data_IF_021091762547
#
_entry.id   IF_021091762547
#
_cell.length_a   1.000
_cell.length_b   1.000
_cell.length_c   1.000
_cell.angle_alpha   90.00
_cell.angle_beta   90.00
_cell.angle_gamma   90.00
#
_symmetry.space_group_name_H-M   'P 1'
#
loop_
_entity.id
_entity.type
_entity.pdbx_description
1 polymer ?
#
# COMPACT_ATOMS: atom_id res chain seq x y z
N UNK A 1 -17.83 -6.48 -15.06
CA UNK A 1 -17.59 -5.07 -14.36
C UNK A 1 -18.51 -4.94 -13.17
N UNK A 2 -20.04 -4.86 -13.51
CA UNK A 2 -20.91 -4.89 -12.30
C UNK A 2 -21.03 -5.84 -11.45
N UNK A 3 -21.26 -7.10 -12.63
CA UNK A 3 -21.11 -8.25 -11.57
C UNK A 3 -20.18 -8.80 -10.66
N UNK A 4 -19.41 -8.47 -11.14
CA UNK A 4 -17.98 -8.90 -10.19
C UNK A 4 -18.43 -7.75 -8.71
N UNK A 5 -18.31 -6.55 -8.99
CA UNK A 5 -19.19 -6.26 -7.67
C UNK A 5 -19.98 -6.21 -6.62
N UNK A 6 -21.08 -6.70 -7.98
CA UNK A 6 -22.30 -7.37 -6.78
C UNK A 6 -21.85 -9.02 -6.29
N UNK A 7 -21.21 -9.85 -7.10
CA UNK A 7 -20.65 -10.40 -5.91
C UNK A 7 -19.90 -10.60 -5.08
N UNK A 8 -18.86 -9.48 -4.41
CA UNK A 8 -18.62 -8.96 -4.10
C UNK A 8 -19.27 -8.33 -2.60
N UNK A 9 -20.33 -8.48 -3.00
CA UNK A 9 -21.10 -7.75 -1.82
C UNK A 9 -21.40 -8.61 -0.84
N UNK A 10 -21.56 -9.96 -1.10
CA UNK A 10 -21.68 -10.71 -0.68
C UNK A 10 -20.56 -11.57 0.00
N UNK A 11 -19.56 -10.61 0.26
CA UNK A 11 -18.15 -11.42 0.58
C UNK A 11 -17.83 -10.47 2.35
N UNK A 12 -18.29 -11.42 3.21
CA UNK A 12 -18.25 -11.16 4.71
C UNK A 12 -16.79 -11.37 5.40
N UNK A 13 -15.92 -11.69 4.92
CA UNK A 13 -14.39 -12.28 5.59
C UNK A 13 -13.77 -10.75 5.57
N UNK A 14 -12.76 -10.37 6.53
CA UNK A 14 -12.10 -9.55 6.53
C UNK A 14 -11.55 -8.82 5.18
N UNK A 15 -11.08 -7.15 5.37
CA UNK A 15 -10.92 -6.67 4.13
C UNK A 15 -9.91 -6.99 3.37
N UNK A 16 -10.10 -6.94 2.08
CA UNK A 16 -9.07 -7.52 0.75
C UNK A 16 -8.99 -6.52 -0.10
N UNK A 17 -7.80 -6.24 -0.71
CA UNK A 17 -7.72 -5.27 -1.90
C UNK A 17 -8.56 -6.57 -3.34
N UNK A 18 -9.14 -6.36 -3.89
CA UNK A 18 -9.73 -6.77 -4.70
C UNK A 18 -9.38 -6.15 -6.40
N UNK A 19 -8.65 -6.88 -7.44
CA UNK A 19 -8.44 -6.28 -8.51
C UNK A 19 -9.23 -7.16 -9.80
N UNK A 20 -9.67 -6.41 -10.43
CA UNK A 20 -10.53 -7.00 -11.49
C UNK A 20 -10.43 -6.69 -13.00
N UNK A 21 -10.25 -7.35 -13.70
CA UNK A 21 -10.47 -7.24 -15.22
C UNK A 21 -11.16 -8.06 -16.52
N UNK A 22 -12.39 -7.26 -16.72
CA UNK A 22 -13.16 -8.09 -17.82
C UNK A 22 -12.70 -8.48 -19.24
N UNK A 23 -13.29 -9.51 -19.69
CA UNK A 23 -13.05 -9.54 -21.38
C UNK A 23 -13.54 -8.65 -21.82
N UNK A 24 -14.59 -7.55 -21.63
CA UNK A 24 -15.54 -6.51 -22.04
C UNK A 24 -14.41 -5.54 -21.74
N UNK A 25 -13.17 -5.55 -21.57
CA UNK A 25 -12.02 -4.29 -21.17
C UNK A 25 -11.90 -3.72 -19.58
N UNK A 26 -13.03 -3.65 -19.12
CA UNK A 26 -13.52 -2.84 -17.92
C UNK A 26 -12.35 -3.75 -16.84
N UNK A 27 -11.82 -2.71 -16.28
CA UNK A 27 -10.84 -2.56 -15.55
C UNK A 27 -11.13 -2.12 -14.17
N UNK A 28 -10.81 -2.58 -12.69
CA UNK A 28 -11.07 -1.90 -11.96
C UNK A 28 -10.34 -2.77 -10.23
N UNK A 29 -11.24 -2.03 -9.32
CA UNK A 29 -10.38 -1.87 -7.97
C UNK A 29 -11.74 -2.09 -6.86
N UNK A 30 -11.71 -2.85 -6.19
CA UNK A 30 -12.73 -2.61 -5.11
C UNK A 30 -12.28 -3.30 -3.69
N UNK A 31 -12.54 -2.47 -2.60
CA UNK A 31 -12.32 -2.94 -1.24
C UNK A 31 -12.98 -3.77 -0.51
N UNK A 32 -13.02 -5.28 -0.40
CA UNK A 32 -14.18 -5.93 -0.32
C UNK A 32 -13.98 -6.68 1.28
N UNK A 33 -15.00 -6.68 2.05
CA UNK A 33 -15.42 -7.10 3.43
C UNK A 33 -15.26 -6.17 4.43
N UNK A 34 -15.49 -6.53 5.79
CA UNK A 34 -16.45 -5.92 6.86
C UNK A 34 -15.09 -5.06 7.36
N UNK A 35 -15.60 -3.79 7.34
CA UNK A 35 -14.90 -2.80 8.08
C UNK A 35 -15.76 -2.20 8.90
N UNK A 36 -15.32 -2.00 10.28
CA UNK A 36 -16.03 -1.50 11.52
C UNK A 36 -15.91 0.23 11.34
N UNK A 37 -17.35 0.38 11.63
CA UNK A 37 -17.31 2.03 12.31
C UNK A 37 -17.20 2.01 13.81
N UNK A 38 -15.50 2.59 14.50
CA UNK A 38 -15.56 2.78 15.27
C UNK A 38 -16.01 3.77 16.41
N UNK A 39 -15.59 3.87 17.61
CA UNK A 39 -15.87 5.12 18.02
C UNK A 39 -14.44 6.37 17.81
N UNK A 40 -14.27 7.22 18.01
CA UNK A 40 -13.43 7.98 17.76
C UNK A 40 -12.11 7.84 18.36
N UNK A 41 -12.53 7.89 19.99
CA UNK A 41 -11.35 7.31 20.99
C UNK A 41 -10.69 5.60 20.71
N UNK A 42 -10.98 4.83 19.53
CA UNK A 42 -10.82 3.39 18.84
C UNK A 42 -10.21 3.61 17.60
N UNK A 43 -8.47 3.52 17.94
CA UNK A 43 -7.70 3.70 16.90
C UNK A 43 -7.47 2.28 16.04
N UNK A 44 -7.78 1.43 16.57
CA UNK A 44 -7.92 0.19 15.98
C UNK A 44 -6.42 -0.77 15.62
N UNK A 45 -5.40 -0.17 16.60
CA UNK A 45 -4.11 -0.17 16.77
C UNK A 45 -3.90 -1.21 17.92
N UNK A 46 -4.25 -1.09 19.10
CA UNK A 46 -3.88 -1.45 20.36
C UNK A 46 -5.12 -2.19 20.77
N UNK A 47 -4.82 -2.96 21.62
CA UNK A 47 -5.56 -3.68 22.46
C UNK A 47 -6.96 -2.45 23.57
N UNK A 48 -8.03 -2.45 23.91
CA UNK A 48 -8.89 -1.41 24.28
C UNK A 48 -9.95 -2.10 25.31
N UNK A 49 -10.08 -1.37 26.28
CA UNK A 49 -10.60 -2.07 27.61
C UNK A 49 -12.32 -2.73 27.12
N UNK A 50 -12.46 -4.31 26.75
CA UNK A 50 -13.59 -4.43 26.40
C UNK A 50 -15.38 -4.97 27.41
N UNK A 51 -14.69 -4.01 28.75
CA UNK A 51 -15.69 -4.27 29.74
C UNK A 51 -17.00 -2.71 29.76
N UNK A 52 -15.88 -1.84 28.85
CA UNK A 52 -16.56 -0.03 29.22
C UNK A 52 -17.05 -0.15 27.70
N UNK A 53 -18.66 0.80 27.73
CA UNK A 53 -18.86 1.08 26.11
C UNK A 53 -18.20 1.78 25.21
N UNK A 54 -17.06 2.60 25.80
CA UNK A 54 -16.64 3.68 24.98
C UNK A 54 -15.97 3.24 23.90
N UNK A 55 -15.90 1.82 23.75
CA UNK A 55 -14.93 1.47 22.35
C UNK A 55 -15.79 0.37 21.36
N UNK A 56 -17.15 0.18 21.73
CA UNK A 56 -17.76 -0.15 20.73
C UNK A 56 -17.92 -0.04 19.31
N UNK A 57 -18.02 -0.88 18.43
CA UNK A 57 -18.28 -0.75 17.38
C UNK A 57 -19.79 -0.33 16.89
N UNK A 58 -19.73 0.74 16.09
CA UNK A 58 -21.24 0.87 15.43
C UNK A 58 -21.70 0.46 15.10
N UNK A 59 -21.49 -0.45 14.13
CA UNK A 59 -21.39 -1.40 12.96
C UNK A 59 -20.57 -1.37 11.88
N UNK A 60 -20.71 -1.14 10.36
CA UNK A 60 -19.97 -1.51 9.69
C UNK A 60 -20.03 -0.92 8.13
N UNK A 61 -19.21 -0.33 7.57
CA UNK A 61 -19.66 0.28 6.62
C UNK A 61 -20.28 -0.10 5.12
N UNK A 62 -21.08 0.87 4.60
CA UNK A 62 -22.10 -0.03 3.60
C UNK A 62 -21.10 -0.47 2.62
N UNK A 63 -21.15 -1.25 1.69
CA UNK A 63 -20.77 -1.54 0.51
C UNK A 63 -20.02 -0.67 -0.70
N UNK A 64 -21.35 0.30 -0.61
CA UNK A 64 -21.38 1.48 -1.37
C UNK A 64 -19.85 2.54 -0.62
N UNK A 65 -19.88 2.18 0.41
CA UNK A 65 -19.03 3.54 1.17
C UNK A 65 -17.49 2.77 1.15
N UNK A 66 -17.50 1.73 0.64
CA UNK A 66 -15.92 1.16 0.61
C UNK A 66 -15.07 1.47 -0.60
N UNK A 67 -13.95 1.56 -1.16
CA UNK A 67 -13.50 2.41 -1.72
C UNK A 67 -13.45 1.75 -3.20
N UNK A 68 -13.72 1.99 -3.99
CA UNK A 68 -13.39 1.50 -5.57
C UNK A 68 -13.09 2.50 -6.84
N UNK A 69 -12.67 1.90 -7.46
CA UNK A 69 -12.44 2.61 -8.66
C UNK A 69 -12.76 1.69 -10.19
N UNK A 70 -13.41 2.24 -11.45
CA UNK A 70 -13.42 1.66 -12.44
C UNK A 70 -12.97 1.96 -13.32
N UNK A 71 -11.97 1.43 -14.29
CA UNK A 71 -11.59 2.37 -15.83
C UNK A 71 -10.83 3.42 -15.16
N UNK A 72 -9.73 3.74 -14.69
CA UNK A 72 -9.64 5.15 -14.33
C UNK A 72 -8.65 5.81 -15.32
N UNK A 73 -8.70 6.75 -15.54
CA UNK A 73 -8.50 7.77 -16.94
C UNK A 73 -6.61 6.91 -17.30
N UNK A 74 -5.62 6.96 -15.78
CA UNK A 74 -4.59 6.20 -15.58
C UNK A 74 -4.38 5.10 -17.09
N UNK A 75 -5.18 4.57 -16.99
CA UNK A 75 -5.59 3.53 -18.19
C UNK A 75 -4.81 1.78 -16.81
N UNK A 76 -4.83 1.81 -15.63
CA UNK A 76 -4.05 1.06 -15.23
C UNK A 76 -4.50 0.79 -13.58
N UNK A 77 -4.48 -0.16 -12.29
CA UNK A 77 -4.87 -0.65 -10.94
C UNK A 77 -3.55 -1.45 -10.85
N UNK A 78 -3.29 -1.02 -9.87
CA UNK A 78 -2.39 -1.96 -8.84
C UNK A 78 -2.28 -1.86 -7.36
N UNK A 79 -2.29 -2.60 -6.64
CA UNK A 79 -2.31 -2.60 -5.51
C UNK A 79 -1.26 -3.85 -4.87
N UNK A 80 0.09 -3.15 -3.99
CA UNK A 80 0.73 -3.65 -3.13
C UNK A 80 0.70 -2.93 -1.55
N UNK A 81 -0.16 -3.80 -1.10
CA UNK A 81 -0.23 -2.99 0.31
C UNK A 81 0.45 -1.92 0.74
N UNK A 82 0.20 -0.77 -0.02
CA UNK A 82 0.11 0.34 0.24
C UNK A 82 -1.49 1.41 0.64
N UNK A 83 -1.38 2.33 1.20
CA UNK A 83 -2.50 3.08 1.72
C UNK A 83 -3.85 2.99 0.59
N UNK A 84 -4.74 2.57 0.96
CA UNK A 84 -6.17 2.36 -0.21
C UNK A 84 -6.36 4.07 -0.80
N UNK A 85 -6.51 4.70 0.29
CA UNK A 85 -7.50 6.24 -0.01
C UNK A 85 -6.10 7.41 0.53
N UNK A 86 -6.30 8.47 0.04
CA UNK A 86 -5.40 9.41 0.34
C UNK A 86 -5.47 10.02 1.90
N UNK A 87 -4.47 10.77 2.23
CA UNK A 87 -4.71 11.67 3.39
C UNK A 87 -5.94 12.42 3.60
N UNK A 88 -6.76 12.35 4.77
CA UNK A 88 -7.77 13.05 4.89
C UNK A 88 -9.28 12.26 4.81
N UNK A 89 -9.05 11.29 3.82
CA UNK A 89 -10.10 10.44 3.44
C UNK A 89 -11.03 10.01 4.26
N UNK A 90 -10.13 9.40 5.54
CA UNK A 90 -10.98 9.02 6.76
C UNK A 90 -12.05 9.98 7.01
N UNK A 91 -11.34 10.98 7.55
CA UNK A 91 -11.83 12.41 8.15
C UNK A 91 -13.01 12.88 7.40
N UNK A 92 -13.31 13.04 6.40
CA UNK A 92 -14.07 12.93 4.98
C UNK A 92 -15.54 12.36 4.87
N UNK A 93 -14.55 11.10 5.21
CA UNK A 93 -16.06 9.93 5.37
C UNK A 93 -16.58 9.56 6.67
N UNK A 94 -16.13 10.39 7.62
CA UNK A 94 -16.32 10.08 8.97
C UNK A 94 -17.63 11.25 9.50
N UNK A 95 -17.21 12.93 8.57
CA UNK A 95 -18.24 13.57 8.25
C UNK A 95 -19.66 13.44 7.51
N UNK A 96 -19.38 12.50 6.24
CA UNK A 96 -20.58 11.72 4.90
C UNK A 96 -21.25 11.04 6.09
N UNK A 97 -20.75 10.31 7.06
CA UNK A 97 -20.99 9.60 7.46
C UNK A 97 -21.62 9.67 9.18
N UNK A 98 -21.69 11.01 9.41
CA UNK A 98 -22.30 11.73 10.74
C UNK A 98 -23.70 11.05 10.96
N UNK A 99 -24.65 11.21 10.06
CA UNK A 99 -26.30 11.16 9.98
C UNK A 99 -26.76 10.29 10.37
N UNK A 100 -25.68 8.54 9.73
CA UNK A 100 -26.16 7.39 9.60
C UNK A 100 -25.51 6.80 11.13
N UNK A 101 -24.65 6.93 11.82
CA UNK A 101 -23.45 6.28 12.77
C UNK A 101 -23.19 7.58 13.72
N UNK A 102 -23.33 8.88 13.71
CA UNK A 102 -23.68 9.92 14.35
C UNK A 102 -22.44 10.97 14.54
N UNK A 103 -21.74 11.32 15.26
CA UNK A 103 -20.69 12.14 15.24
C UNK A 103 -19.89 11.23 15.98
N UNK A 104 -18.50 11.68 15.91
CA UNK A 104 -17.13 11.18 16.76
C UNK A 104 -16.90 9.53 16.27
N UNK A 105 -17.06 9.60 14.82
CA UNK A 105 -16.55 7.64 14.60
C UNK A 105 -15.34 8.12 14.09
N UNK A 106 -14.78 6.49 13.85
CA UNK A 106 -13.42 6.60 13.06
C UNK A 106 -13.57 5.30 12.06
N UNK A 107 -14.03 5.56 10.58
CA UNK A 107 -14.00 4.84 9.67
C UNK A 107 -12.45 4.29 9.13
N UNK A 108 -11.55 4.69 9.92
CA UNK A 108 -10.10 4.07 9.48
C UNK A 108 -10.22 2.67 8.48
N UNK A 109 -10.33 3.34 6.95
CA UNK A 109 -10.02 2.31 6.32
C UNK A 109 -7.66 2.13 6.05
N UNK A 110 -7.71 3.00 6.45
CA UNK A 110 -6.15 3.08 6.45
C UNK A 110 -5.27 2.62 8.01
N UNK A 111 -4.89 2.39 8.60
CA UNK A 111 -4.18 1.73 9.54
C UNK A 111 -2.54 2.06 9.31
N UNK A 112 -1.62 3.06 9.93
CA UNK A 112 -0.58 4.07 9.40
C UNK A 112 0.15 2.44 8.42
N UNK A 113 0.62 3.06 7.36
CA UNK A 113 0.95 2.17 6.41
C UNK A 113 2.86 2.51 6.33
N UNK A 114 3.69 1.84 6.29
CA UNK A 114 5.06 1.70 5.37
C UNK A 114 5.14 2.45 4.28
N UNK A 115 6.40 3.15 3.80
CA UNK A 115 6.74 4.04 2.35
C UNK A 115 5.54 3.54 1.40
N UNK A 116 5.17 2.72 0.90
CA UNK A 116 4.97 2.07 0.03
C UNK A 116 5.24 1.85 -1.37
N UNK A 117 6.71 1.35 -1.06
CA UNK A 117 8.42 1.53 -1.36
C UNK A 117 7.44 0.05 -3.00
N UNK A 118 7.09 -1.42 -2.78
CA UNK A 118 6.73 -1.84 -3.88
C UNK A 118 5.54 -1.33 -4.82
N UNK A 119 4.68 -0.29 -4.20
CA UNK A 119 3.71 0.30 -5.16
C UNK A 119 4.20 0.98 -5.95
N UNK A 120 5.11 1.69 -5.06
CA UNK A 120 6.09 3.10 -5.72
C UNK A 120 6.81 2.37 -7.42
N UNK A 121 7.61 1.34 -7.09
CA UNK A 121 7.98 0.60 -7.91
C UNK A 121 7.42 0.06 -8.98
N UNK A 122 6.43 -0.64 -8.85
CA UNK A 122 5.13 -0.95 -9.53
C UNK A 122 4.83 -0.11 -10.13
N UNK A 123 4.12 1.17 -10.24
CA UNK A 123 3.96 2.35 -10.78
C UNK A 123 5.07 2.90 -11.82
N UNK A 124 6.06 3.21 -11.28
CA UNK A 124 7.32 3.53 -11.98
C UNK A 124 7.57 2.46 -13.12
N UNK A 125 7.36 1.07 -12.95
CA UNK A 125 7.36 0.23 -14.48
C UNK A 125 6.88 0.13 -15.54
N UNK A 126 5.04 0.33 -14.78
CA UNK A 126 4.32 0.38 -15.76
C UNK A 126 4.08 1.41 -15.69
N UNK A 127 4.46 2.69 -15.53
CA UNK A 127 4.64 4.15 -16.55
C UNK A 127 5.39 3.97 -17.29
N UNK A 128 6.71 3.35 -17.01
CA UNK A 128 7.95 3.28 -17.92
C UNK A 128 7.90 2.56 -19.69
N UNK A 129 6.61 1.57 -19.08
CA UNK A 129 6.53 0.74 -20.54
C UNK A 129 5.26 1.16 -21.40
N UNK A 130 5.26 1.55 -22.28
CA UNK A 130 3.82 2.30 -23.41
C UNK A 130 2.94 0.98 -23.16
N UNK A 131 3.24 0.04 -23.56
CA UNK A 131 2.47 -1.08 -23.21
C UNK A 131 2.83 -3.05 -22.59
N UNK A 132 1.88 -3.02 -22.15
CA UNK A 132 2.52 -4.43 -20.90
C UNK A 132 2.06 -5.35 -21.77
N UNK A 133 2.67 -6.13 -22.33
CA UNK A 133 2.15 -7.72 -23.04
C UNK A 133 2.20 -8.85 -22.64
N UNK A 134 0.65 -10.09 -22.52
CA UNK A 134 0.75 -10.69 -22.05
C UNK A 134 1.51 -12.20 -22.97
N UNK A 135 2.65 -12.00 -22.71
CA UNK A 135 3.70 -13.59 -23.50
C UNK A 135 5.10 -13.78 -23.36
N UNK A 136 5.68 -14.86 -22.97
CA UNK A 136 6.67 -14.93 -23.25
C UNK A 136 7.52 -14.56 -23.88
N UNK A 137 8.69 -13.51 -23.72
CA UNK A 137 9.52 -12.69 -24.68
C UNK A 137 10.52 -13.99 -25.08
N UNK A 138 10.79 -13.58 -26.40
CA UNK A 138 11.72 -14.19 -27.18
C UNK A 138 12.57 -13.42 -26.86
N UNK A 139 13.08 -11.99 -26.46
CA UNK A 139 14.27 -11.39 -26.62
C UNK A 139 14.22 -10.28 -25.95
N UNK A 140 13.53 -10.39 -24.22
CA UNK A 140 14.21 -9.73 -23.27
C UNK A 140 14.85 -8.26 -23.57
N UNK A 141 13.37 -7.55 -24.10
CA UNK A 141 13.26 -6.18 -23.34
C UNK A 141 12.24 -6.10 -22.12
N UNK A 142 12.38 -4.76 -21.44
CA UNK A 142 11.93 -4.89 -20.20
C UNK A 142 10.47 -4.69 -19.66
N UNK A 143 9.78 -4.88 -21.22
CA UNK A 143 7.99 -4.32 -21.08
C UNK A 143 7.35 -5.36 -20.97
N UNK A 144 7.37 -6.82 -19.97
CA UNK A 144 6.34 -8.04 -19.96
C UNK A 144 6.21 -7.62 -18.64
N UNK A 145 5.01 -8.46 -18.12
CA UNK A 145 4.02 -8.56 -16.77
C UNK A 145 5.51 -9.16 -16.10
N UNK A 146 5.65 -10.83 -16.83
CA UNK A 146 6.74 -11.41 -16.19
C UNK A 146 8.30 -10.65 -15.66
N UNK A 147 8.64 -9.31 -16.00
CA UNK A 147 9.63 -8.25 -15.88
C UNK A 147 9.40 -7.83 -14.09
N UNK A 148 7.60 -7.13 -14.74
CA UNK A 148 7.64 -6.83 -13.13
C UNK A 148 7.68 -7.60 -11.86
N UNK A 149 7.23 -8.95 -12.49
CA UNK A 149 6.53 -9.58 -11.31
C UNK A 149 7.91 -10.09 -10.55
N UNK A 150 9.24 -10.26 -11.47
CA UNK A 150 10.73 -10.91 -11.43
C UNK A 150 11.53 -9.60 -10.75
N UNK A 151 11.22 -8.09 -10.34
CA UNK A 151 11.61 -7.22 -9.86
C UNK A 151 12.29 -7.84 -8.63
N UNK A 152 13.57 -7.39 -8.24
CA UNK A 152 14.17 -7.80 -6.80
C UNK A 152 14.93 -6.56 -6.48
N UNK A 153 14.46 -5.10 -7.10
CA UNK A 153 15.31 -3.97 -7.27
C UNK A 153 14.90 -3.76 -5.40
N UNK A 154 15.62 -3.78 -4.16
CA UNK A 154 15.62 -2.82 -2.79
C UNK A 154 15.97 -1.09 -2.97
N UNK A 155 14.76 -0.21 -3.45
CA UNK A 155 14.27 0.90 -3.15
C UNK A 155 15.14 1.43 -2.12
N UNK A 156 15.90 0.78 -1.08
CA UNK A 156 16.45 1.10 -0.04
C UNK A 156 17.58 1.51 0.09
N UNK A 157 18.38 0.81 -1.29
CA UNK A 157 19.94 1.33 -1.73
C UNK A 157 19.29 2.52 -2.13
N UNK A 158 18.75 3.12 -2.88
CA UNK A 158 19.05 5.04 -2.62
C UNK A 158 18.94 5.68 -1.78
N UNK A 159 18.23 5.14 -0.74
CA UNK A 159 18.15 5.80 0.85
C UNK A 159 19.06 5.95 1.34
N UNK A 160 20.32 4.06 1.48
CA UNK A 160 21.33 3.93 2.29
C UNK A 160 23.01 4.40 1.43
N UNK A 161 22.78 4.51 0.36
CA UNK A 161 23.59 4.73 -0.51
C UNK A 161 24.75 6.17 -0.10
N UNK A 162 24.00 7.37 0.27
CA UNK A 162 24.27 8.58 0.08
C UNK A 162 24.66 8.22 1.84
N UNK A 163 23.98 7.65 2.73
CA UNK A 163 24.57 7.43 4.34
C UNK A 163 25.38 6.83 4.37
N UNK A 164 25.96 5.59 3.67
CA UNK A 164 27.20 5.46 3.17
C UNK A 164 28.81 6.00 3.36
N UNK A 165 28.22 6.85 2.60
CA UNK A 165 29.35 8.45 2.13
C UNK A 165 29.14 8.80 3.06
N UNK A 166 28.46 9.45 4.28
CA UNK A 166 28.53 10.23 5.24
C UNK A 166 29.09 9.90 6.35
N UNK A 167 28.92 8.73 6.47
CA UNK A 167 29.11 7.64 7.81
C UNK A 167 30.79 7.00 7.65
N UNK A 168 31.11 6.91 6.71
CA UNK A 168 32.35 6.40 6.18
C UNK A 168 33.27 7.18 6.67
N UNK A 169 33.64 8.64 6.70
CA UNK A 169 34.44 9.34 6.85
C UNK A 169 35.06 9.37 8.79
N UNK A 170 33.87 9.51 9.02
CA UNK A 170 33.07 9.31 10.77
C UNK A 170 33.79 7.94 11.42
N UNK A 171 33.93 6.68 10.72
CA UNK A 171 34.17 6.07 11.41
C UNK A 171 35.42 4.98 11.31
N UNK A 172 36.17 5.78 10.01
CA UNK A 172 37.44 5.50 9.72
C UNK A 172 38.43 6.41 10.76
N UNK A 173 38.11 7.96 11.52
CA UNK A 173 38.60 8.42 12.30
C UNK A 173 38.80 7.98 13.21
N UNK A 174 38.00 7.32 14.00
CA UNK A 174 37.61 6.43 15.07
C UNK A 174 38.77 5.20 15.42
N UNK A 175 38.79 4.19 14.17
CA UNK A 175 39.40 3.04 13.90
C UNK A 175 40.73 3.31 13.42
N UNK A 176 41.54 4.87 13.16
CA UNK A 176 42.70 4.49 12.52
C UNK A 176 43.77 5.19 13.99
N UNK A 177 43.75 3.97 14.75
CA UNK A 177 45.29 4.69 15.56
C UNK A 177 45.82 2.84 16.37
N UNK A 178 46.06 2.13 15.74
CA UNK A 178 46.88 0.74 16.26
C UNK A 178 47.31 -0.18 15.25
N UNK A 179 47.60 0.36 14.08
CA UNK A 179 48.22 -0.76 13.02
C UNK A 179 49.64 -0.57 12.51
N UNK A 180 50.88 -0.24 13.05
CA UNK A 180 52.53 0.20 12.92
C UNK A 180 52.32 -0.87 11.77
N UNK A 181 52.59 -0.82 10.19
CA UNK A 181 53.09 -1.45 9.17
C UNK A 181 54.38 -1.58 9.53
N UNK A 182 55.44 -2.49 10.39
CA UNK A 182 56.81 -2.80 10.29
C UNK A 182 56.87 -3.70 9.31
N UNK A 183 57.40 -3.07 8.08
CA UNK A 183 58.45 -3.52 6.98
C UNK A 183 59.63 -1.98 6.57
N UNK A 184 61.04 -2.27 6.70
CA UNK A 184 61.99 -1.43 6.16
C UNK A 184 62.87 -2.31 4.99
N UNK A 185 63.04 -1.97 4.20
CA UNK A 185 63.76 -2.59 3.28
C UNK A 185 65.33 -2.33 3.28
N UNK A 186 65.80 -3.40 2.86
CA UNK A 186 67.33 -3.65 2.48
C UNK A 186 67.78 -5.12 2.28
#
# INVERSE_FOLDING_TARGET
GAEIREALTTWTGPAVNVIYAAQTGNIGYQLAGNVPVRADVHSGVFPVPGWVDDYEWRGFLSFEDLPYIVNPERGWVATAGQAVVPPGYDAQLAEQLADEFGPNINPAINQHWPDGYRAARINQQITATAAHTVGRQRNGTDGTMAALQADSIGTLVAVFAPLRTQLLPALLCCLGSNVVAKDSPS
#
